data_IF_187040785932
#
_entry.id   IF_187040785932
#
_cell.length_a   1.000
_cell.length_b   1.000
_cell.length_c   1.000
_cell.angle_alpha   90.00
_cell.angle_beta   90.00
_cell.angle_gamma   90.00
#
_symmetry.space_group_name_H-M   'P 1'
#
loop_
_entity.id
_entity.type
_entity.pdbx_description
1 polymer ?
#
# COMPACT_ATOMS: atom_id res chain seq x y z
N UNK A 1 -23.10 -10.97 3.60
CA UNK A 1 -21.94 -10.25 2.78
C UNK A 1 -22.46 -8.98 2.58
N UNK A 2 -23.41 -8.44 2.35
CA UNK A 2 -23.23 -6.91 1.93
C UNK A 2 -23.34 -6.20 3.68
N UNK A 3 -23.64 -6.75 4.85
CA UNK A 3 -24.10 -5.96 5.96
C UNK A 3 -22.31 -5.79 6.46
N UNK A 4 -21.63 -6.71 6.47
CA UNK A 4 -20.19 -6.21 6.25
C UNK A 4 -19.66 -5.34 5.69
N UNK A 5 -20.33 -5.29 4.28
CA UNK A 5 -19.46 -4.02 3.13
C UNK A 5 -19.73 -3.10 3.60
N UNK A 6 -20.90 -2.67 4.65
CA UNK A 6 -21.81 -1.45 4.57
C UNK A 6 -20.80 -1.10 6.49
N UNK A 7 -20.58 -1.96 7.05
CA UNK A 7 -19.83 -1.22 8.42
C UNK A 7 -18.42 -1.40 7.87
N UNK A 8 -17.77 -1.74 7.09
CA UNK A 8 -16.56 -1.55 6.36
C UNK A 8 -16.57 -0.18 6.01
N UNK A 9 -17.22 0.25 4.93
CA UNK A 9 -17.42 1.54 4.25
C UNK A 9 -17.52 2.54 5.84
N UNK A 10 -18.76 2.33 6.28
CA UNK A 10 -18.80 3.40 8.01
C UNK A 10 -17.35 3.43 8.25
N UNK A 11 -16.89 1.92 8.41
CA UNK A 11 -15.46 2.82 9.44
C UNK A 11 -14.18 2.84 8.57
N UNK A 12 -14.23 3.05 7.45
CA UNK A 12 -13.21 3.59 6.64
C UNK A 12 -13.50 5.05 7.01
N UNK A 13 -15.18 5.72 6.73
CA UNK A 13 -15.77 6.84 6.69
C UNK A 13 -14.80 7.50 8.01
N UNK A 14 -15.18 7.07 8.81
CA UNK A 14 -15.27 7.16 10.45
C UNK A 14 -13.78 7.08 11.17
N UNK A 15 -12.85 6.66 10.08
CA UNK A 15 -11.16 6.63 10.95
C UNK A 15 -10.29 7.45 9.68
N UNK A 16 -11.04 7.81 8.73
CA UNK A 16 -10.24 8.64 7.05
C UNK A 16 -10.12 10.10 7.56
N UNK A 17 -11.71 9.90 8.04
CA UNK A 17 -12.47 11.21 8.69
C UNK A 17 -12.03 12.29 6.80
N UNK A 18 -13.04 11.17 5.94
CA UNK A 18 -12.73 12.21 4.60
C UNK A 18 -12.98 13.48 4.57
N UNK A 19 -12.92 14.78 3.34
CA UNK A 19 -12.98 15.83 3.73
C UNK A 19 -13.56 16.10 2.15
N UNK A 20 -14.22 16.95 1.71
CA UNK A 20 -14.97 17.54 0.36
C UNK A 20 -13.72 16.85 -0.65
N UNK A 21 -12.62 17.30 -0.59
CA UNK A 21 -11.66 16.89 -1.86
C UNK A 21 -11.18 15.39 -1.68
N UNK A 22 -11.21 15.04 -0.89
CA UNK A 22 -10.72 13.62 -0.62
C UNK A 22 -11.48 12.25 -1.49
N UNK A 23 -12.17 13.05 -2.92
CA UNK A 23 -12.17 12.37 -3.94
C UNK A 23 -11.85 10.82 -4.32
N UNK A 24 -10.31 10.59 -4.28
CA UNK A 24 -9.95 9.38 -4.85
C UNK A 24 -9.57 8.80 -3.47
N UNK A 25 -8.80 8.93 -2.51
CA UNK A 25 -9.33 8.53 -1.60
C UNK A 25 -10.68 7.65 -0.89
N UNK A 26 -11.45 8.39 -0.99
CA UNK A 26 -12.94 8.02 -0.63
C UNK A 26 -13.23 6.67 -1.50
N UNK A 27 -12.95 6.93 -2.96
CA UNK A 27 -13.34 5.87 -4.42
C UNK A 27 -12.60 4.74 -3.88
N UNK A 28 -10.66 4.45 -3.83
CA UNK A 28 -10.27 4.14 -3.14
C UNK A 28 -10.35 3.16 -1.75
N UNK A 29 -10.66 3.50 -1.03
CA UNK A 29 -12.01 2.95 0.25
C UNK A 29 -12.98 2.00 -0.57
N UNK A 30 -13.96 2.37 -0.55
CA UNK A 30 -15.14 2.25 -1.55
C UNK A 30 -14.84 0.72 -2.29
N UNK A 31 -13.67 0.91 -3.06
CA UNK A 31 -12.93 0.21 -5.03
C UNK A 31 -12.50 -1.12 -3.33
N UNK A 32 -11.56 -0.85 -2.20
CA UNK A 32 -11.06 -1.84 -1.56
C UNK A 32 -12.34 -2.65 -1.12
N UNK A 33 -12.89 -1.89 -0.29
CA UNK A 33 -13.86 -3.04 0.61
C UNK A 33 -14.82 -3.66 -0.33
N UNK A 34 -15.18 -3.65 -1.22
CA UNK A 34 -15.76 -4.00 -2.47
C UNK A 34 -15.81 -5.60 -3.06
N UNK A 35 -14.08 -4.91 -3.37
CA UNK A 35 -13.04 -5.66 -4.50
C UNK A 35 -12.30 -6.68 -3.22
N UNK A 36 -11.90 -6.47 -2.36
CA UNK A 36 -10.87 -7.18 -1.58
C UNK A 36 -10.88 -8.73 -1.30
N UNK A 37 -12.08 -9.40 -1.23
CA UNK A 37 -12.95 -10.23 -1.27
C UNK A 37 -12.34 -11.21 -2.29
N UNK A 38 -13.60 -10.74 -2.93
CA UNK A 38 -13.39 -11.66 -4.25
C UNK A 38 -12.76 -11.56 -5.55
N UNK A 39 -11.79 -10.47 -5.71
CA UNK A 39 -11.06 -10.26 -6.41
C UNK A 39 -8.96 -10.33 -6.15
N UNK A 40 -8.67 -9.63 -4.77
CA UNK A 40 -7.69 -9.76 -3.82
C UNK A 40 -7.22 -11.08 -3.13
N UNK A 41 -8.37 -11.33 -2.36
CA UNK A 41 -8.08 -12.14 -1.61
C UNK A 41 -8.11 -13.61 -2.33
N UNK A 42 -9.34 -13.94 -3.11
CA UNK A 42 -8.91 -15.18 -3.53
C UNK A 42 -8.08 -15.29 -4.94
N UNK A 43 -7.82 -13.92 -5.51
CA UNK A 43 -6.33 -13.98 -6.59
C UNK A 43 -5.51 -14.23 -5.49
N UNK A 44 -5.12 -14.06 -4.57
CA UNK A 44 -3.88 -14.67 -3.80
C UNK A 44 -3.87 -15.63 -3.64
N UNK A 45 -4.89 -16.43 -3.22
CA UNK A 45 -5.20 -17.81 -2.24
C UNK A 45 -4.72 -18.62 -3.66
N UNK A 46 -5.34 -18.22 -5.00
CA UNK A 46 -5.41 -18.79 -6.16
C UNK A 46 -3.79 -19.18 -6.39
N UNK A 47 -2.81 -17.85 -6.14
CA UNK A 47 -1.32 -17.85 -6.70
C UNK A 47 -0.41 -18.90 -5.28
N UNK A 48 -1.41 -19.26 -4.37
CA UNK A 48 -0.66 -20.08 -3.09
C UNK A 48 -0.51 -19.20 -2.09
N UNK A 49 -0.99 -17.84 -1.82
CA UNK A 49 -0.91 -17.22 -0.23
C UNK A 49 -1.64 -17.92 0.33
N UNK A 50 -1.23 -18.19 1.55
CA UNK A 50 -2.22 -18.74 2.69
C UNK A 50 -2.34 -17.53 3.57
N UNK A 51 -3.61 -17.91 4.68
CA UNK A 51 -4.00 -17.00 5.48
C UNK A 51 -4.17 -17.33 6.73
N UNK A 52 -3.78 -16.85 7.51
CA UNK A 52 -4.21 -17.02 9.35
C UNK A 52 -5.98 -17.08 9.58
N UNK A 53 -6.34 -18.34 10.04
CA UNK A 53 -7.78 -17.94 10.17
C UNK A 53 -8.16 -17.24 11.35
N UNK A 54 -7.71 -16.32 11.99
CA UNK A 54 -7.46 -15.48 12.92
C UNK A 54 -8.37 -13.68 12.73
N UNK A 55 -9.50 -13.70 13.13
CA UNK A 55 -9.82 -12.36 12.77
C UNK A 55 -9.39 -11.47 14.10
N UNK A 56 -8.41 -10.12 13.53
CA UNK A 56 -8.31 -9.26 14.01
C UNK A 56 -9.02 -7.57 14.25
N UNK A 57 -8.85 -7.49 15.06
CA UNK A 57 -9.31 -5.70 15.13
C UNK A 57 -8.32 -5.19 15.26
N UNK A 58 -7.07 -3.97 14.69
CA UNK A 58 -5.61 -3.89 14.23
C UNK A 58 -6.11 -2.45 14.39
N UNK A 59 -7.27 -1.49 14.03
CA UNK A 59 -6.60 -0.12 13.82
C UNK A 59 -6.85 0.35 15.13
N UNK A 60 -6.28 1.24 15.95
CA UNK A 60 -6.42 1.92 17.32
C UNK A 60 -7.37 1.10 18.57
N UNK A 61 -7.53 0.20 18.46
CA UNK A 61 -8.39 -1.08 19.50
C UNK A 61 -9.77 -1.17 19.31
N UNK A 62 -10.36 -1.99 19.97
CA UNK A 62 -11.74 -2.51 20.36
C UNK A 62 -12.31 -1.32 20.57
N UNK A 63 -13.60 -0.89 19.87
CA UNK A 63 -14.40 -0.03 20.39
C UNK A 63 -14.10 1.80 20.13
N UNK A 64 -13.16 1.97 19.39
CA UNK A 64 -12.76 3.04 18.73
C UNK A 64 -13.31 3.09 17.41
N UNK A 65 -14.22 4.41 17.11
CA UNK A 65 -14.90 4.43 15.58
C UNK A 65 -13.91 4.42 14.36
N UNK A 66 -14.59 3.45 13.34
CA UNK A 66 -13.63 2.70 12.15
C UNK A 66 -12.73 1.65 12.89
N UNK A 67 -13.54 0.80 13.42
CA UNK A 67 -13.09 -0.46 14.10
C UNK A 67 -13.98 -1.11 14.34
N UNK A 68 -15.32 -1.47 13.65
CA UNK A 68 -16.21 -2.56 14.22
C UNK A 68 -16.33 -3.79 13.84
N UNK A 69 -15.61 -4.08 12.64
CA UNK A 69 -15.82 -5.20 12.12
C UNK A 69 -14.29 -5.90 12.23
N UNK A 70 -14.09 -7.29 12.49
CA UNK A 70 -12.82 -7.84 12.47
C UNK A 70 -12.39 -7.98 10.88
N UNK A 71 -11.17 -7.67 10.89
CA UNK A 71 -10.64 -8.46 9.54
C UNK A 71 -9.53 -9.44 9.29
N UNK A 72 -9.50 -9.73 8.41
CA UNK A 72 -8.29 -11.16 8.11
C UNK A 72 -7.17 -10.64 7.12
N UNK A 73 -6.48 -10.27 7.81
CA UNK A 73 -5.11 -9.96 6.87
C UNK A 73 -3.97 -10.75 7.27
N UNK A 74 -4.03 -11.33 8.56
CA UNK A 74 -2.28 -12.22 8.44
C UNK A 74 -2.31 -13.32 7.57
N UNK A 75 -1.18 -13.03 7.08
CA UNK A 75 -0.53 -14.09 6.19
C UNK A 75 0.57 -14.76 7.28
N UNK A 76 -0.16 -16.17 6.34
CA UNK A 76 1.01 -17.31 6.77
C UNK A 76 2.40 -16.97 6.35
N UNK A 77 3.25 -17.14 7.40
CA UNK A 77 4.87 -16.40 7.02
C UNK A 77 4.75 -15.14 6.73
N UNK A 78 3.63 -14.22 7.33
CA UNK A 78 4.26 -12.84 7.17
C UNK A 78 4.48 -12.06 5.90
N UNK A 79 5.20 -10.67 6.06
CA UNK A 79 5.11 -9.93 4.13
C UNK A 79 6.24 -10.71 3.77
N UNK A 80 6.98 -11.63 4.45
CA UNK A 80 8.25 -12.21 3.93
C UNK A 80 7.59 -13.30 2.64
N UNK A 81 6.63 -14.14 3.20
CA UNK A 81 6.28 -15.38 1.90
C UNK A 81 5.18 -14.11 1.46
N UNK A 82 4.87 -13.98 1.70
CA UNK A 82 3.66 -12.79 0.72
C UNK A 82 4.82 -12.34 -0.40
N UNK A 83 5.68 -11.78 -0.16
CA UNK A 83 6.71 -11.49 -1.21
C UNK A 83 7.26 -12.12 -2.40
N UNK A 84 7.61 -13.97 -1.30
CA UNK A 84 8.21 -14.77 -2.01
C UNK A 84 7.05 -15.46 -2.84
N UNK A 85 6.03 -15.32 -2.16
CA UNK A 85 4.84 -15.65 -3.68
C UNK A 85 4.73 -15.07 -4.51
N UNK A 86 4.29 -14.04 -4.40
CA UNK A 86 4.51 -12.62 -5.28
C UNK A 86 5.41 -12.73 -6.58
N UNK A 87 6.85 -12.98 -5.97
CA UNK A 87 7.80 -12.61 -6.88
C UNK A 87 7.97 -14.05 -7.79
N UNK A 88 7.79 -15.36 -7.54
CA UNK A 88 7.33 -16.20 -7.77
C UNK A 88 6.55 -16.17 -9.21
N UNK A 89 5.49 -15.93 -8.44
CA UNK A 89 4.29 -15.51 -9.71
C UNK A 89 4.51 -14.67 -10.99
N UNK A 90 5.36 -13.67 -10.45
CA UNK A 90 5.89 -12.69 -11.37
C UNK A 90 7.16 -13.35 -12.01
N UNK A 91 8.18 -14.31 -11.86
CA UNK A 91 9.05 -14.73 -12.70
C UNK A 91 8.97 -15.66 -13.09
N UNK A 92 7.16 -16.34 -13.24
CA UNK A 92 6.67 -17.82 -13.62
C UNK A 92 5.83 -17.10 -14.60
N UNK A 93 5.65 -15.78 -14.84
CA UNK A 93 4.71 -14.83 -16.04
C UNK A 93 4.95 -15.49 -17.26
N UNK A 94 3.81 -15.69 -17.75
CA UNK A 94 4.22 -16.21 -19.61
C UNK A 94 4.80 -15.37 -20.07
N UNK A 95 4.57 -13.82 -19.90
CA UNK A 95 4.74 -12.66 -20.29
C UNK A 95 5.93 -12.06 -19.74
N UNK A 96 6.87 -12.74 -18.90
CA UNK A 96 8.13 -11.89 -17.91
C UNK A 96 9.18 -11.60 -19.01
N UNK A 97 9.58 -11.56 -20.05
CA UNK A 97 10.08 -10.91 -20.88
C UNK A 97 9.70 -9.58 -21.37
N UNK A 98 8.69 -9.12 -21.20
CA UNK A 98 7.98 -8.03 -21.34
C UNK A 98 8.89 -6.81 -19.95
N UNK A 99 8.79 -7.70 -18.81
CA UNK A 99 9.41 -7.08 -17.69
C UNK A 99 10.54 -6.62 -17.30
N UNK A 100 11.47 -5.92 -17.18
CA UNK A 100 12.62 -5.12 -16.68
C UNK A 100 12.42 -4.86 -15.16
N UNK A 101 13.10 -5.50 -14.72
CA UNK A 101 13.61 -4.96 -12.96
C UNK A 101 14.87 -4.78 -13.11
N UNK A 102 14.79 -3.29 -12.57
CA UNK A 102 16.20 -2.19 -12.36
C UNK A 102 16.19 -1.91 -10.81
N UNK A 103 17.23 -2.96 -9.95
CA UNK A 103 17.19 -2.88 -8.68
C UNK A 103 18.55 -1.71 -8.78
N UNK A 104 18.35 -1.26 -7.30
CA UNK A 104 19.70 0.16 -6.67
C UNK A 104 19.24 1.42 -7.31
N UNK A 105 18.07 1.49 -8.32
CA UNK A 105 17.67 2.70 -8.79
C UNK A 105 16.58 3.55 -8.08
N UNK A 106 17.27 4.19 -7.22
CA UNK A 106 16.38 5.32 -6.22
C UNK A 106 15.61 6.48 -6.70
N UNK A 107 14.54 6.28 -7.21
CA UNK A 107 13.80 7.44 -7.87
C UNK A 107 13.20 8.51 -6.37
N UNK A 108 13.36 9.69 -7.14
CA UNK A 108 13.68 10.97 -6.63
C UNK A 108 12.61 12.02 -6.86
N UNK A 109 12.34 12.03 -8.12
CA UNK A 109 11.41 12.76 -8.72
C UNK A 109 10.71 12.36 -10.07
N UNK A 110 9.43 12.55 -10.24
CA UNK A 110 8.88 12.49 -11.30
C UNK A 110 9.03 13.48 -12.47
N UNK A 111 9.12 12.90 -13.66
CA UNK A 111 9.30 13.85 -15.03
C UNK A 111 8.19 14.60 -15.37
N UNK A 112 7.71 15.67 -15.67
CA UNK A 112 6.23 15.80 -16.28
C UNK A 112 6.31 16.85 -17.30
N UNK A 113 5.71 16.78 -18.38
CA UNK A 113 5.95 17.56 -19.87
C UNK A 113 4.30 17.76 -20.14
N UNK A 114 4.00 19.11 -20.32
CA UNK A 114 2.82 19.84 -19.87
C UNK A 114 1.60 19.58 -19.36
N UNK A 115 2.19 19.40 -18.06
CA UNK A 115 1.59 18.95 -16.55
C UNK A 115 0.76 17.56 -16.70
N UNK A 116 1.17 16.47 -17.27
CA UNK A 116 0.91 15.19 -17.83
C UNK A 116 2.97 14.55 -17.46
N UNK A 117 2.25 13.50 -15.96
CA UNK A 117 3.54 12.44 -16.03
C UNK A 117 4.11 12.11 -16.97
N UNK A 118 5.62 12.18 -17.50
CA UNK A 118 5.68 11.20 -18.45
C UNK A 118 7.29 10.38 -18.13
N UNK A 119 7.46 10.16 -16.61
CA UNK A 119 8.62 9.03 -16.67
C UNK A 119 9.31 9.54 -15.14
N UNK A 120 10.13 9.62 -14.66
CA UNK A 120 10.89 9.60 -13.49
C UNK A 120 12.65 9.41 -13.63
N UNK A 121 13.06 10.02 -12.70
CA UNK A 121 14.12 10.12 -12.62
C UNK A 121 14.79 10.37 -11.08
N UNK A 122 16.03 9.56 -10.61
CA UNK A 122 17.28 8.88 -9.89
C UNK A 122 18.21 9.25 -9.94
N UNK A 123 19.06 8.09 -8.89
CA UNK A 123 20.19 7.93 -8.63
C UNK A 123 20.72 6.74 -8.56
N UNK A 124 21.90 6.09 -9.08
CA UNK A 124 21.79 4.63 -8.42
C UNK A 124 22.90 4.58 -7.18
N UNK A 125 22.04 3.86 -6.33
CA UNK A 125 22.45 3.97 -4.95
C UNK A 125 23.79 3.91 -4.99
N UNK A 126 24.29 2.80 -5.55
CA UNK A 126 25.59 1.90 -5.38
C UNK A 126 26.92 3.47 -5.79
N UNK A 127 26.85 3.97 -6.93
CA UNK A 127 27.52 4.73 -7.56
C UNK A 127 27.30 6.31 -7.26
N UNK A 128 25.80 6.57 -7.25
CA UNK A 128 25.79 7.83 -7.39
C UNK A 128 25.07 8.63 -8.71
N UNK A 129 25.09 7.77 -9.77
CA UNK A 129 25.03 8.10 -11.15
C UNK A 129 23.26 8.47 -11.42
N UNK A 130 23.29 9.20 -12.01
CA UNK A 130 22.02 9.81 -12.78
C UNK A 130 21.47 9.22 -13.57
N UNK A 131 19.84 8.65 -13.64
CA UNK A 131 19.02 7.81 -14.43
C UNK A 131 17.69 8.77 -14.64
N UNK A 132 17.30 8.64 -15.98
CA UNK A 132 16.07 9.07 -16.44
C UNK A 132 15.61 7.94 -16.92
N UNK A 133 13.68 7.98 -16.71
CA UNK A 133 13.36 6.86 -17.43
C UNK A 133 11.74 7.40 -18.03
N UNK A 134 11.56 7.04 -19.05
CA UNK A 134 10.44 7.70 -19.83
C UNK A 134 9.48 6.24 -19.91
N UNK A 135 7.88 7.19 -19.60
CA UNK A 135 7.07 6.09 -19.82
C UNK A 135 5.55 6.81 -19.72
N UNK A 136 4.55 6.19 -21.02
CA UNK A 136 3.65 6.79 -21.02
C UNK A 136 2.39 6.98 -19.91
N UNK A 137 2.96 5.59 -18.79
CA UNK A 137 1.84 5.83 -17.64
C UNK A 137 2.65 5.39 -16.65
N UNK A 138 2.96 6.32 -14.92
CA UNK A 138 3.88 6.02 -14.32
C UNK A 138 2.91 5.27 -12.59
N UNK A 139 3.22 4.23 -12.48
CA UNK A 139 2.48 3.85 -11.13
C UNK A 139 3.41 3.65 -9.49
N UNK A 140 3.00 4.47 -8.78
CA UNK A 140 3.35 4.58 -7.74
C UNK A 140 3.51 3.37 -6.22
N UNK A 141 4.51 2.76 -6.21
CA UNK A 141 4.07 1.85 -5.21
C UNK A 141 4.88 1.55 -4.19
N UNK A 142 5.58 3.07 -3.55
CA UNK A 142 6.83 2.77 -2.65
C UNK A 142 6.80 2.77 -1.28
N UNK A 143 5.32 2.78 -1.17
CA UNK A 143 4.96 2.21 0.48
C UNK A 143 4.69 3.26 1.27
N UNK A 144 4.51 3.21 2.58
CA UNK A 144 4.57 4.46 3.25
C UNK A 144 5.73 5.35 3.54
N UNK A 145 5.74 6.61 4.64
CA UNK A 145 6.44 7.37 4.88
C UNK A 145 7.88 7.02 6.13
N UNK A 146 6.91 6.15 6.64
CA UNK A 146 8.00 5.33 7.79
C UNK A 146 9.58 5.44 7.79
N UNK A 147 10.13 5.46 6.41
CA UNK A 147 11.38 5.78 6.35
C UNK A 147 11.81 6.86 6.44
N UNK A 148 11.18 7.79 6.53
CA UNK A 148 11.35 9.61 7.07
C UNK A 148 10.32 10.32 8.33
N UNK A 149 11.46 10.05 9.40
CA UNK A 149 11.20 10.59 10.50
C UNK A 149 10.64 12.26 10.67
N UNK A 150 11.05 12.70 9.98
CA UNK A 150 10.98 14.18 9.63
C UNK A 150 9.30 14.22 9.45
N UNK A 151 9.19 13.23 8.29
CA UNK A 151 7.70 13.15 7.54
C UNK A 151 6.31 12.46 8.52
N UNK A 152 7.08 11.82 8.58
CA UNK A 152 6.15 10.85 10.12
C UNK A 152 5.76 11.83 11.12
N UNK A 153 6.80 12.70 11.53
CA UNK A 153 6.38 14.17 12.54
C UNK A 153 5.10 14.55 12.05
N UNK A 154 5.82 15.07 10.79
CA UNK A 154 4.80 16.63 10.52
C UNK A 154 3.49 15.90 9.63
N UNK A 155 3.11 14.40 9.77
CA UNK A 155 1.98 13.83 9.62
C UNK A 155 1.11 13.37 10.59
N UNK A 156 2.04 13.48 11.87
CA UNK A 156 1.98 12.71 13.35
C UNK A 156 0.40 13.29 13.90
N UNK A 157 -0.91 12.58 13.92
CA UNK A 157 -2.38 12.55 14.38
C UNK A 157 -1.75 13.27 16.03
N UNK A 158 -2.37 14.45 16.16
CA UNK A 158 -2.79 14.76 16.94
C UNK A 158 -3.65 14.14 18.54
N UNK A 159 -4.28 13.15 18.26
CA UNK A 159 -4.88 12.46 18.98
C UNK A 159 -3.76 11.53 19.73
N UNK A 160 -2.93 10.97 18.94
CA UNK A 160 -1.41 9.81 19.34
C UNK A 160 -0.49 10.51 20.00
N UNK A 161 -0.69 11.84 20.93
CA UNK A 161 0.21 12.16 21.54
C UNK A 161 1.60 12.62 21.07
N UNK A 162 2.56 12.75 21.50
CA UNK A 162 4.34 12.85 21.17
C UNK A 162 4.66 12.14 20.13
N UNK A 163 4.88 12.52 19.02
CA UNK A 163 5.66 11.21 18.02
C UNK A 163 6.85 11.05 18.11
N UNK A 164 7.49 9.85 18.42
CA UNK A 164 8.28 8.72 18.29
C UNK A 164 9.61 9.42 17.72
N UNK A 165 10.61 9.65 18.30
CA UNK A 165 11.90 9.55 17.73
C UNK A 165 12.76 9.02 17.05
N UNK A 166 12.08 7.89 16.51
CA UNK A 166 12.72 6.54 15.90
C UNK A 166 11.14 5.74 15.33
N UNK A 167 10.94 5.01 14.10
CA UNK A 167 10.24 4.10 14.00
C UNK A 167 11.24 2.94 13.26
N UNK A 168 10.63 1.77 13.73
CA UNK A 168 11.15 0.63 13.62
C UNK A 168 10.45 0.69 11.40
N UNK A 169 11.41 0.23 10.71
CA UNK A 169 10.83 0.14 9.43
C UNK A 169 10.75 -1.45 9.13
N UNK A 170 9.57 -1.70 8.74
CA UNK A 170 8.98 -3.14 8.39
C UNK A 170 10.08 -3.57 7.36
#
# INVERSE_FOLDING_TARGET
>A
MEVYVELDERDWDAFAEFGPDDHWPRAWAEAYVQRANGEIFDWLRGIGVQFMPMPLWVERGLHTPGNSVPRWHIVWGTGHELAVVLNRHLLAHPRRDLLELRFEHRVESLTTTNGAVTGCRGRLEGTGEEFEAQAEAVVIAAGGINGDIARVKQHWHADWGRPPETVLNG
#
